data_IF_655481212509
#
_entry.id   IF_655481212509
#
_cell.length_a   1.000
_cell.length_b   1.000
_cell.length_c   1.000
_cell.angle_alpha   90.00
_cell.angle_beta   90.00
_cell.angle_gamma   90.00
#
_symmetry.space_group_name_H-M   'P 1'
#
loop_
_entity.id
_entity.type
_entity.pdbx_description
1 polymer ?
#
# COMPACT_ATOMS: atom_id res chain seq x y z
N UNK A 1 5.51 -19.78 -4.60
CA UNK A 1 4.32 -19.75 -3.97
C UNK A 1 4.04 -18.91 -2.86
N UNK A 2 2.75 -18.54 -2.69
CA UNK A 2 2.49 -17.70 -1.77
C UNK A 2 2.12 -18.39 -0.17
N UNK A 3 3.24 -17.30 0.78
CA UNK A 3 3.01 -18.06 2.14
C UNK A 3 2.77 -16.87 3.14
N UNK A 4 1.43 -16.52 3.33
CA UNK A 4 1.27 -15.83 4.32
C UNK A 4 2.50 -15.02 5.46
N UNK A 5 1.96 -13.59 5.71
CA UNK A 5 3.53 -12.69 6.39
C UNK A 5 3.30 -13.25 7.81
N UNK A 6 3.96 -13.55 8.65
CA UNK A 6 3.58 -13.63 10.30
C UNK A 6 4.09 -12.50 11.26
N UNK A 7 3.81 -11.27 10.15
CA UNK A 7 4.20 -10.14 10.76
C UNK A 7 2.85 -9.31 10.95
N UNK A 8 3.18 -8.30 11.22
CA UNK A 8 1.59 -7.54 12.01
C UNK A 8 1.18 -6.75 11.18
N UNK A 9 -0.07 -6.52 10.86
CA UNK A 9 -0.75 -5.50 9.33
C UNK A 9 -2.12 -5.79 10.37
N UNK A 10 -2.85 -4.85 10.01
CA UNK A 10 -4.30 -4.89 9.53
C UNK A 10 -4.83 -5.91 8.45
N UNK A 11 -4.05 -6.37 7.68
CA UNK A 11 -4.57 -6.88 6.40
C UNK A 11 -4.70 -8.18 7.14
N UNK A 12 -3.43 -9.03 8.20
CA UNK A 12 -3.44 -10.50 8.00
C UNK A 12 -4.38 -10.93 8.73
N UNK A 13 -5.16 -9.98 9.65
CA UNK A 13 -6.63 -10.84 10.25
C UNK A 13 -7.66 -11.92 9.35
N UNK A 14 -7.65 -11.21 7.93
CA UNK A 14 -8.47 -11.88 7.13
C UNK A 14 -7.63 -12.04 5.57
N UNK A 15 -6.44 -11.92 6.05
CA UNK A 15 -5.28 -12.82 4.54
C UNK A 15 -5.77 -11.63 3.51
N UNK A 16 -6.02 -10.86 3.51
CA UNK A 16 -5.96 -9.46 2.52
C UNK A 16 -4.49 -9.42 1.52
N UNK A 17 -3.38 -9.88 2.08
CA UNK A 17 -2.45 -10.03 1.75
C UNK A 17 -2.39 -11.25 0.44
N UNK A 18 -3.27 -12.03 0.50
CA UNK A 18 -3.37 -13.30 -0.50
C UNK A 18 -3.96 -12.18 -2.08
N UNK A 19 -5.13 -11.23 -1.88
CA UNK A 19 -5.78 -10.55 -2.68
C UNK A 19 -4.47 -9.57 -3.34
N UNK A 20 -3.08 -8.89 -2.40
CA UNK A 20 -2.78 -7.91 -3.04
C UNK A 20 -1.73 -8.86 -3.97
N UNK A 21 -1.44 -10.34 -3.52
CA UNK A 21 -0.35 -11.59 -4.13
C UNK A 21 -1.37 -11.51 -5.50
N UNK A 22 -2.35 -11.71 -5.82
CA UNK A 22 -3.39 -12.72 -6.66
C UNK A 22 -3.31 -11.12 -7.90
N UNK A 23 -3.73 -9.84 -7.30
CA UNK A 23 -3.47 -8.69 -7.71
C UNK A 23 -2.16 -8.83 -9.00
N UNK A 24 -1.35 -9.04 -7.77
CA UNK A 24 0.50 -8.52 -8.66
C UNK A 24 0.67 -9.58 -9.67
N UNK A 25 0.52 -11.16 -9.05
CA UNK A 25 0.03 -12.41 -10.50
C UNK A 25 -1.35 -11.63 -11.53
N UNK A 26 -1.87 -11.10 -11.89
CA UNK A 26 -2.60 -10.98 -12.95
C UNK A 26 -1.93 -9.48 -13.75
N UNK A 27 -1.80 -8.76 -12.30
CA UNK A 27 -1.21 -7.48 -13.64
C UNK A 27 0.49 -7.10 -13.66
N UNK A 28 1.14 -8.45 -13.36
CA UNK A 28 2.78 -8.34 -13.64
C UNK A 28 3.28 -7.09 -13.71
N UNK A 29 2.93 -6.43 -13.02
CA UNK A 29 3.92 -5.00 -12.76
C UNK A 29 5.38 -4.93 -12.63
N UNK A 30 6.44 -4.23 -13.47
CA UNK A 30 7.78 -4.32 -13.26
C UNK A 30 8.24 -3.07 -12.58
N UNK A 31 7.24 -2.31 -12.01
CA UNK A 31 7.09 -1.22 -10.81
C UNK A 31 6.37 -0.88 -10.05
N UNK A 32 6.28 -1.44 -8.67
CA UNK A 32 5.73 -1.09 -7.89
C UNK A 32 5.79 -0.26 -6.65
N UNK A 33 5.23 0.74 -6.84
CA UNK A 33 5.52 2.02 -5.59
C UNK A 33 4.53 1.49 -3.95
N UNK A 34 4.92 1.36 -3.05
CA UNK A 34 4.17 1.01 -1.65
C UNK A 34 4.82 2.58 -0.71
N UNK A 35 3.69 2.86 0.04
CA UNK A 35 3.41 4.31 0.94
C UNK A 35 2.82 3.52 1.63
N UNK A 36 3.49 2.76 3.03
CA UNK A 36 3.40 2.67 4.35
C UNK A 36 3.75 0.74 4.00
N UNK A 37 5.00 0.80 5.10
CA UNK A 37 5.24 -0.41 4.75
C UNK A 37 5.02 -1.05 5.93
N UNK A 38 5.54 -0.56 7.28
CA UNK A 38 5.14 -0.95 8.64
C UNK A 38 5.85 -1.98 8.91
N UNK A 39 5.46 -3.76 9.21
CA UNK A 39 6.09 -4.61 9.63
C UNK A 39 6.84 -5.20 8.24
N UNK A 40 6.45 -4.73 6.62
CA UNK A 40 6.51 -5.36 5.59
C UNK A 40 5.35 -6.32 5.30
N UNK A 41 4.00 -6.50 5.59
CA UNK A 41 3.02 -7.15 5.36
C UNK A 41 2.71 -7.43 3.87
N UNK A 42 2.19 -6.47 3.72
CA UNK A 42 1.88 -6.10 1.95
C UNK A 42 3.26 -6.04 1.02
N UNK A 43 4.24 -5.44 1.41
CA UNK A 43 5.59 -5.29 0.96
C UNK A 43 6.13 -6.88 0.68
N UNK A 44 5.72 -8.15 1.59
CA UNK A 44 6.48 -9.22 1.41
C UNK A 44 5.25 -10.03 0.57
N UNK A 45 4.08 -9.90 0.66
CA UNK A 45 3.14 -10.53 -0.19
C UNK A 45 2.87 -9.94 -1.58
N UNK A 46 3.25 -9.07 -1.81
CA UNK A 46 3.46 -8.24 -3.60
C UNK A 46 5.16 -8.95 -4.03
N UNK A 47 5.81 -8.60 -2.69
CA UNK A 47 7.46 -9.18 -3.66
C UNK A 47 7.42 -10.84 -3.86
N UNK A 48 6.60 -11.59 -3.04
CA UNK A 48 6.52 -12.97 -3.87
C UNK A 48 5.86 -13.41 -4.65
N UNK A 49 4.74 -12.53 -4.79
CA UNK A 49 4.29 -12.59 -6.42
C UNK A 49 5.76 -12.18 -7.49
N UNK A 50 5.81 -11.15 -7.37
CA UNK A 50 7.16 -10.13 -8.30
C UNK A 50 8.10 -11.58 -8.30
N UNK A 51 8.48 -12.36 -7.31
CA UNK A 51 9.12 -13.75 -7.18
C UNK A 51 8.67 -15.01 -7.59
N UNK A 52 7.54 -14.98 -7.87
CA UNK A 52 6.69 -16.54 -8.45
C UNK A 52 6.39 -16.15 -10.37
N UNK A 53 6.63 -14.63 -10.78
CA UNK A 53 6.58 -14.60 -11.79
C UNK A 53 7.97 -14.29 -12.37
N UNK A 54 8.63 -13.89 -11.87
CA UNK A 54 10.08 -14.13 -12.26
C UNK A 54 10.69 -13.18 -13.38
N UNK A 55 9.47 -12.44 -13.92
CA UNK A 55 10.10 -11.60 -14.89
C UNK A 55 10.78 -9.90 -14.93
N UNK A 56 11.54 -10.21 -13.43
CA UNK A 56 12.16 -8.72 -13.37
C UNK A 56 11.64 -7.32 -12.69
N UNK A 57 10.86 -7.74 -12.51
CA UNK A 57 9.83 -6.47 -11.74
C UNK A 57 10.10 -6.11 -9.98
N UNK A 58 10.24 -4.87 -9.20
CA UNK A 58 10.66 -4.56 -7.87
C UNK A 58 9.59 -3.75 -7.58
N UNK A 59 9.66 -3.97 -5.94
CA UNK A 59 8.81 -2.74 -5.27
C UNK A 59 9.76 -1.66 -4.81
N UNK A 60 9.15 -0.73 -4.84
CA UNK A 60 9.96 0.41 -4.06
C UNK A 60 9.32 0.97 -2.52
N UNK A 61 9.39 0.12 -1.86
CA UNK A 61 8.48 0.50 -0.29
C UNK A 61 9.30 1.60 0.60
N UNK A 62 8.30 2.17 0.44
CA UNK A 62 8.78 3.70 1.39
C UNK A 62 8.12 3.81 2.85
N UNK A 63 8.49 4.39 3.64
CA UNK A 63 7.94 4.58 4.89
C UNK A 63 8.86 5.59 5.39
N UNK A 64 8.39 6.42 6.24
CA UNK A 64 9.24 6.99 7.95
C UNK A 64 9.76 6.38 8.59
N UNK A 65 9.04 5.10 8.98
CA UNK A 65 10.39 4.01 9.29
C UNK A 65 10.46 4.65 10.75
N UNK A 66 11.32 4.73 11.72
CA UNK A 66 12.16 5.43 12.80
C UNK A 66 11.83 6.74 12.96
N UNK A 67 11.51 7.89 12.36
CA UNK A 67 10.58 9.16 12.15
C UNK A 67 9.29 9.12 12.59
N UNK A 68 8.50 7.88 11.98
CA UNK A 68 6.67 7.85 12.20
C UNK A 68 6.68 7.94 13.76
N UNK A 69 5.95 8.96 14.43
CA UNK A 69 6.09 8.98 15.54
C UNK A 69 4.73 8.30 16.36
N UNK A 70 4.20 7.72 15.56
CA UNK A 70 2.89 6.57 15.91
C UNK A 70 3.72 5.14 15.87
N UNK A 71 2.62 4.55 15.65
CA UNK A 71 2.70 2.82 15.15
C UNK A 71 3.95 2.97 13.96
N UNK A 72 5.24 2.11 14.54
CA UNK A 72 6.33 2.19 13.55
C UNK A 72 7.25 1.31 13.37
N UNK A 73 7.86 0.68 12.16
CA UNK A 73 8.87 -0.20 12.79
C UNK A 73 10.10 0.02 11.97
N UNK A 74 11.41 -0.16 12.53
CA UNK A 74 12.60 0.24 12.24
C UNK A 74 12.84 -0.31 10.70
N UNK A 75 13.85 -0.04 9.95
CA UNK A 75 14.15 -0.45 8.33
C UNK A 75 14.58 -1.57 8.48
N UNK A 76 15.20 -1.96 9.13
CA UNK A 76 16.42 -2.65 9.56
C UNK A 76 15.76 -4.01 10.43
N UNK A 77 14.04 -3.65 10.91
CA UNK A 77 13.79 -4.95 11.48
C UNK A 77 12.80 -5.40 9.96
N UNK A 78 12.32 -4.39 9.27
CA UNK A 78 11.35 -4.73 8.10
C UNK A 78 12.27 -5.22 7.19
N UNK A 79 13.55 -4.89 7.02
CA UNK A 79 14.69 -5.66 6.14
C UNK A 79 14.69 -7.52 6.24
N UNK A 80 14.82 -7.35 7.80
CA UNK A 80 14.93 -8.64 8.21
C UNK A 80 13.87 -9.73 8.15
N UNK A 81 12.58 -8.59 8.58
CA UNK A 81 11.43 -9.38 7.66
C UNK A 81 10.97 -10.19 6.45
N UNK A 82 11.49 -9.12 5.34
CA UNK A 82 12.30 -8.89 4.00
C UNK A 82 12.66 -10.37 3.81
N UNK A 83 14.00 -10.80 4.07
CA UNK A 83 14.74 -11.72 4.22
C UNK A 83 14.46 -13.03 4.70
N UNK A 84 13.28 -12.94 5.89
CA UNK A 84 13.02 -14.45 5.79
C UNK A 84 12.15 -15.01 4.81
N UNK A 85 11.72 -14.12 4.28
CA UNK A 85 10.85 -14.65 3.18
C UNK A 85 11.60 -14.68 1.96
N UNK A 86 12.36 -14.65 1.53
CA UNK A 86 13.58 -14.58 0.73
C UNK A 86 13.07 -14.44 -0.59
N UNK A 87 12.66 -12.79 -0.26
CA UNK A 87 12.47 -11.69 -1.00
C UNK A 87 13.12 -10.42 -1.78
N UNK A 88 13.71 -10.71 -0.69
CA UNK A 88 14.89 -9.24 -0.89
C UNK A 88 14.94 -8.72 -2.01
N UNK A 89 15.73 -9.80 -2.78
CA UNK A 89 15.94 -8.84 -4.39
C UNK A 89 14.67 -8.27 -5.04
N UNK A 90 13.79 -8.68 -4.54
CA UNK A 90 12.43 -8.24 -4.96
C UNK A 90 12.51 -6.29 -4.51
N UNK A 91 12.52 -5.76 -3.45
CA UNK A 91 12.07 -4.88 -2.49
C UNK A 91 13.55 -3.78 -2.53
N UNK A 92 13.01 -2.84 -2.92
CA UNK A 92 14.08 -1.29 -2.22
C UNK A 92 12.93 -0.85 -1.21
N UNK A 93 13.87 -1.17 0.22
CA UNK A 93 13.19 -0.26 1.31
C UNK A 93 13.95 1.17 0.90
N UNK A 94 13.36 2.41 0.94
CA UNK A 94 13.40 3.04 0.99
C UNK A 94 12.86 4.53 2.33
N UNK A 95 13.33 5.18 3.03
CA UNK A 95 12.79 6.10 4.30
C UNK A 95 12.56 7.34 3.32
N UNK A 96 10.90 7.80 2.81
CA UNK A 96 10.29 8.50 2.02
C UNK A 96 8.92 8.68 2.24
N UNK A 97 8.90 10.14 2.91
CA UNK A 97 7.22 10.34 2.93
C UNK A 97 6.36 10.25 2.10
N UNK A 98 4.84 10.42 1.94
CA UNK A 98 4.40 10.52 1.36
C UNK A 98 4.31 11.81 0.03
N UNK A 99 3.91 12.97 0.96
CA UNK A 99 5.01 14.29 0.43
C UNK A 99 5.89 14.57 -0.27
N UNK A 100 7.01 13.86 0.36
CA UNK A 100 8.18 13.74 -0.46
C UNK A 100 8.09 12.68 -2.01
N UNK A 101 7.05 11.64 -2.02
CA UNK A 101 7.14 11.01 -2.98
C UNK A 101 6.11 11.91 -3.63
N UNK A 102 5.14 12.64 -3.53
CA UNK A 102 4.03 13.85 -4.23
C UNK A 102 5.23 14.77 -4.78
N UNK A 103 5.84 15.32 -4.48
CA UNK A 103 6.92 16.47 -4.66
C UNK A 103 7.92 15.89 -5.94
N UNK A 104 7.86 14.06 -6.03
CA UNK A 104 8.98 13.79 -6.97
C UNK A 104 8.44 12.43 -7.56
N UNK A 105 7.31 12.46 -7.74
CA UNK A 105 6.61 11.37 -8.31
C UNK A 105 7.23 10.79 -9.53
N UNK A 106 6.91 9.27 -9.96
CA UNK A 106 7.85 8.98 -11.04
C UNK A 106 6.75 7.57 -11.39
N UNK A 107 7.35 7.13 -12.63
CA UNK A 107 6.30 6.45 -13.42
C UNK A 107 6.38 4.93 -12.48
N UNK A 108 5.15 4.56 -12.66
CA UNK A 108 4.88 3.37 -12.10
C UNK A 108 3.52 2.15 -12.68
N UNK A 109 3.76 0.77 -12.19
CA UNK A 109 2.80 -0.23 -12.76
C UNK A 109 1.51 -0.47 -11.97
N UNK A 110 2.09 -0.15 -10.72
CA UNK A 110 0.70 -0.13 -9.42
C UNK A 110 1.57 0.59 -8.49
N UNK A 111 0.33 0.81 -7.48
CA UNK A 111 1.04 1.75 -6.66
C UNK A 111 -0.03 1.20 -5.70
N UNK A 112 0.56 0.64 -3.81
CA UNK A 112 0.11 0.80 -2.99
C UNK A 112 -0.05 1.77 -2.19
N UNK A 113 -1.25 1.95 -1.25
CA UNK A 113 -1.36 2.68 0.13
C UNK A 113 -1.70 2.68 1.27
N UNK A 114 -1.08 2.66 2.56
CA UNK A 114 -1.38 2.30 3.38
C UNK A 114 -0.46 2.99 4.56
N UNK A 115 -1.27 3.87 4.68
CA UNK A 115 -0.81 5.02 5.70
C UNK A 115 -1.66 5.18 7.04
N UNK A 116 -1.94 6.35 7.36
CA UNK A 116 -3.38 6.87 7.73
C UNK A 116 -4.36 7.40 6.77
N UNK A 117 -4.83 6.32 6.25
CA UNK A 117 -5.85 6.23 4.95
C UNK A 117 -6.81 7.57 5.63
N UNK A 118 -7.86 8.01 5.04
CA UNK A 118 -8.98 8.62 5.56
C UNK A 118 -8.92 9.21 3.98
N UNK A 119 -10.49 10.13 3.90
CA UNK A 119 -10.89 11.16 2.65
C UNK A 119 -9.93 12.14 2.20
N UNK A 120 -9.03 12.91 3.32
CA UNK A 120 -8.36 14.05 2.46
C UNK A 120 -7.10 13.12 1.69
N UNK A 121 -6.04 11.79 2.53
CA UNK A 121 -5.05 11.43 1.53
C UNK A 121 -5.19 10.81 0.19
N UNK A 122 -6.86 10.15 0.33
CA UNK A 122 -7.61 9.74 -1.42
C UNK A 122 -7.59 10.39 -2.39
N UNK A 123 -8.08 11.59 -1.58
CA UNK A 123 -8.54 13.21 -2.72
C UNK A 123 -7.25 13.77 -2.83
N UNK A 124 -6.31 13.88 -2.48
CA UNK A 124 -4.68 14.41 -2.21
C UNK A 124 -4.09 13.42 -3.57
N UNK A 125 -4.20 12.19 -3.11
CA UNK A 125 -3.70 11.58 -4.27
C UNK A 125 -4.16 11.77 -5.66
N UNK A 126 -5.45 11.45 -6.08
CA UNK A 126 -6.26 11.78 -7.00
C UNK A 126 -6.25 12.70 -7.66
N UNK A 127 -6.48 13.90 -6.72
CA UNK A 127 -6.19 15.03 -7.27
C UNK A 127 -4.65 15.46 -8.17
N UNK A 128 -4.05 15.12 -7.28
CA UNK A 128 -2.24 15.48 -7.57
C UNK A 128 -1.93 14.44 -8.97
N UNK A 129 -2.63 13.38 -9.55
CA UNK A 129 -2.27 12.68 -10.24
C UNK A 129 -3.17 13.34 -11.58
N UNK A 130 -4.07 14.03 -11.29
CA UNK A 130 -5.18 14.61 -12.23
C UNK A 130 -4.29 16.06 -12.75
N UNK A 131 -3.93 16.28 -12.28
CA UNK A 131 -2.78 17.86 -12.37
C UNK A 131 -1.92 17.08 -12.82
N UNK A 132 -1.31 15.84 -12.85
CA UNK A 132 0.07 16.05 -13.24
C UNK A 132 -0.04 14.60 -14.23
N UNK A 133 -0.35 15.07 -15.81
CA UNK A 133 -0.47 14.16 -17.28
C UNK A 133 0.75 13.66 -17.57
N UNK A 134 2.18 13.75 -16.99
CA UNK A 134 3.71 13.97 -17.93
C UNK A 134 3.82 12.72 -17.40
N UNK A 135 3.37 11.69 -15.94
CA UNK A 135 3.84 10.75 -15.44
C UNK A 135 2.89 9.12 -16.16
N UNK A 136 3.37 8.24 -16.17
CA UNK A 136 2.52 6.67 -16.64
C UNK A 136 2.42 6.17 -15.23
N UNK A 137 0.83 6.24 -15.18
CA UNK A 137 0.73 5.41 -13.49
C UNK A 137 -0.48 4.75 -13.63
N UNK A 138 -0.36 3.43 -13.15
CA UNK A 138 -1.07 2.39 -12.84
C UNK A 138 -2.13 2.47 -11.99
N UNK A 139 -2.91 1.35 -11.92
CA UNK A 139 -3.81 1.17 -10.81
C UNK A 139 -2.97 1.74 -9.16
N UNK A 140 -4.34 2.30 -8.46
CA UNK A 140 -3.76 2.23 -6.77
C UNK A 140 -4.62 1.82 -5.85
N UNK A 141 -3.35 1.00 -5.05
CA UNK A 141 -4.69 -0.04 -4.66
C UNK A 141 -4.53 1.23 -2.74
N UNK A 142 -5.43 0.79 -2.24
CA UNK A 142 -5.42 1.63 -0.96
C UNK A 142 -6.19 0.84 0.64
N UNK A 143 -5.39 0.84 1.65
CA UNK A 143 -5.94 0.36 2.88
C UNK A 143 -8.00 1.23 2.98
N UNK A 144 -8.51 0.25 3.01
CA UNK A 144 -9.92 0.93 3.12
C UNK A 144 -10.91 1.68 2.09
N UNK A 145 -11.60 2.49 2.36
CA UNK A 145 -12.49 2.85 1.16
C UNK A 145 -14.39 1.87 1.89
N UNK A 146 -14.06 1.11 2.75
CA UNK A 146 -15.51 0.19 3.08
C UNK A 146 -16.11 0.80 4.34
N UNK A 147 -17.49 1.06 4.04
CA UNK A 147 -18.07 1.90 5.74
C UNK A 147 -17.55 1.54 7.16
N UNK A 148 -17.27 0.21 7.23
CA UNK A 148 -16.51 -0.47 8.47
C UNK A 148 -15.60 0.45 8.49
N UNK A 149 -14.66 0.81 7.94
CA UNK A 149 -13.09 0.99 7.95
C UNK A 149 -13.02 2.80 8.15
N UNK A 150 -13.75 3.18 7.95
CA UNK A 150 -14.30 4.92 8.66
C UNK A 150 -14.52 4.92 10.17
N UNK A 151 -15.14 3.76 10.55
CA UNK A 151 -15.56 3.68 11.95
C UNK A 151 -14.70 3.67 12.63
N UNK A 152 -13.43 3.03 12.88
CA UNK A 152 -12.16 2.82 13.59
C UNK A 152 -12.00 3.87 14.46
N UNK A 153 -11.34 2.81 15.90
CA UNK A 153 -11.28 4.46 16.68
C UNK A 153 -10.97 5.81 16.64
N UNK A 154 -9.40 5.73 15.88
CA UNK A 154 -8.93 6.89 15.78
C UNK A 154 -9.32 7.74 14.35
N UNK A 155 -10.38 7.62 13.40
CA UNK A 155 -10.85 8.29 12.53
C UNK A 155 -12.07 8.89 13.07
N UNK A 156 -12.92 8.44 14.38
CA UNK A 156 -13.73 8.87 14.88
C UNK A 156 -13.26 10.00 16.12
N UNK A 157 -12.21 9.45 16.71
CA UNK A 157 -11.38 10.01 18.04
C UNK A 157 -10.87 11.54 17.37
N UNK A 158 -10.02 11.46 16.23
CA UNK A 158 -9.54 12.26 15.45
C UNK A 158 -10.39 13.17 14.30
N UNK A 159 -11.91 13.01 14.29
CA UNK A 159 -12.74 13.71 12.97
C UNK A 159 -11.90 13.69 11.80
N UNK A 160 -11.61 12.63 11.51
CA UNK A 160 -11.34 12.60 10.51
C UNK A 160 -11.95 12.37 9.09
N UNK A 161 -11.87 12.80 8.08
CA UNK A 161 -12.91 12.56 6.83
C UNK A 161 -12.84 11.18 6.29
N UNK A 162 -14.76 10.71 6.59
CA UNK A 162 -14.94 9.24 6.06
C UNK A 162 -14.32 9.23 4.69
N UNK A 163 -13.96 7.66 3.87
CA UNK A 163 -13.51 7.31 2.55
C UNK A 163 -14.54 7.32 2.29
N UNK A 164 -15.64 6.69 2.21
CA UNK A 164 -16.69 5.41 1.97
C UNK A 164 -17.81 6.56 0.80
N UNK A 165 -17.89 7.74 1.53
CA UNK A 165 -18.94 8.66 1.11
C UNK A 165 -18.35 9.41 -0.09
N UNK A 166 -16.60 9.50 -0.51
CA UNK A 166 -15.92 9.79 -1.28
C UNK A 166 -15.98 8.88 -2.95
N UNK A 167 -16.54 7.86 -2.91
CA UNK A 167 -16.13 6.63 -3.41
C UNK A 167 -16.38 6.98 -4.90
N UNK A 168 -17.89 7.19 -5.28
CA UNK A 168 -18.59 7.93 -6.39
C UNK A 168 -17.74 9.28 -6.67
N UNK A 169 -17.15 10.26 -5.98
CA UNK A 169 -17.13 11.45 -6.12
C UNK A 169 -15.21 11.44 -7.09
N UNK A 170 -14.54 10.37 -6.13
CA UNK A 170 -12.87 9.73 -7.12
C UNK A 170 -12.67 8.92 -7.71
N UNK A 171 -14.11 8.23 -7.79
CA UNK A 171 -14.86 7.28 -8.56
C UNK A 171 -13.51 5.71 -8.43
N UNK A 172 -13.57 5.49 -7.06
CA UNK A 172 -12.97 4.09 -6.51
C UNK A 172 -13.99 2.77 -6.92
N UNK A 173 -13.40 1.74 -6.57
CA UNK A 173 -13.82 0.57 -5.98
C UNK A 173 -13.62 -0.43 -5.37
N UNK A 174 -14.16 -1.03 -4.80
CA UNK A 174 -13.89 -1.66 -3.04
C UNK A 174 -13.36 -3.12 -3.99
N UNK A 175 -12.06 -3.54 -3.89
CA UNK A 175 -11.77 -5.00 -4.26
C UNK A 175 -11.95 -5.83 -3.32
N UNK A 176 -12.09 -5.86 -2.29
CA UNK A 176 -11.81 -6.71 -0.79
C UNK A 176 -13.01 -5.92 -0.48
N UNK A 177 -13.78 -6.66 0.71
CA UNK A 177 -14.56 -5.92 1.55
C UNK A 177 -14.40 -6.13 3.11
N UNK A 178 -13.25 -7.39 2.84
CA UNK A 178 -12.77 -7.97 4.76
C UNK A 178 -12.05 -6.69 5.13
N UNK A 179 -12.51 -6.51 6.51
CA UNK A 179 -11.94 -5.63 7.03
C UNK A 179 -10.57 -5.46 7.12
N UNK A 180 -9.32 -5.01 6.86
CA UNK A 180 -9.99 -3.28 6.82
C UNK A 180 -10.41 -2.76 5.19
N UNK A 181 -10.71 -3.55 4.55
CA UNK A 181 -10.66 -3.05 3.22
C UNK A 181 -9.69 -3.31 2.14
N UNK A 182 -9.61 -2.99 0.53
CA UNK A 182 -8.82 -3.18 0.05
C UNK A 182 -9.87 -2.17 -1.21
N UNK A 183 -9.47 -1.28 -1.78
CA UNK A 183 -9.67 -0.47 -2.95
C UNK A 183 -9.19 0.27 -3.75
N UNK A 184 -9.61 0.68 -4.85
CA UNK A 184 -8.81 1.04 -6.29
C UNK A 184 -8.98 2.23 -6.54
N UNK A 185 -7.93 2.87 -6.76
CA UNK A 185 -7.78 4.12 -7.89
C UNK A 185 -7.97 3.84 -9.12
#
# INVERSE_FOLDING_TARGET
MYKEPKVYSSYRKNNIGRTLYDIVIKLKPKKIIEIGVLEGYSTICMAQALKDLDEGGKIHAHDLFDEYKYRNCSMTKVWDNVNKYGVQDYVHLKQKSFDRWLNSMEDFDLMHIDISNNGDIIEKIHTRLSQNKSIKTGPIFFEGGTQERDKVEWMIEYDKREMYPLKDELSYDIVDSRFPGLSVL
#
